data_IF_869237415002
#
_entry.id   IF_869237415002
#
_cell.length_a   1.000
_cell.length_b   1.000
_cell.length_c   1.000
_cell.angle_alpha   90.00
_cell.angle_beta   90.00
_cell.angle_gamma   90.00
#
_symmetry.space_group_name_H-M   'P 1'
#
loop_
_entity.id
_entity.type
_entity.pdbx_description
1 polymer ?
#
# COMPACT_ATOMS: atom_id res chain seq x y z
N UNK A 1 -0.68 2.76 25.30
CA UNK A 1 -0.69 1.69 25.04
C UNK A 1 -0.78 0.62 24.55
N UNK A 2 -2.33 0.69 23.61
CA UNK A 2 -2.66 -0.40 23.28
C UNK A 2 -2.11 0.32 21.10
N UNK A 3 -1.89 1.57 21.54
CA UNK A 3 -1.59 1.69 19.98
C UNK A 3 -0.26 0.74 19.68
N UNK A 4 0.75 0.89 20.51
CA UNK A 4 2.33 -0.40 20.10
C UNK A 4 1.99 -1.67 20.28
N UNK A 5 1.12 -2.06 20.69
CA UNK A 5 0.51 -3.41 21.28
C UNK A 5 0.05 -3.76 19.30
N UNK A 6 -0.82 -2.81 19.27
CA UNK A 6 -1.48 -3.33 17.62
C UNK A 6 -0.52 -3.39 16.77
N UNK A 7 0.11 -2.29 16.34
CA UNK A 7 1.67 -1.78 15.31
C UNK A 7 2.32 -3.15 15.90
N UNK A 8 2.97 -3.71 16.95
CA UNK A 8 4.02 -4.65 17.18
C UNK A 8 3.04 -6.41 16.77
N UNK A 9 1.71 -6.75 16.83
CA UNK A 9 1.07 -7.80 16.81
C UNK A 9 0.86 -7.77 15.61
N UNK A 10 0.40 -6.55 14.68
CA UNK A 10 0.62 -7.05 13.00
C UNK A 10 1.88 -6.91 12.30
N UNK A 11 2.53 -6.69 12.99
CA UNK A 11 4.29 -7.27 12.48
C UNK A 11 4.91 -8.27 12.41
N UNK A 12 4.80 -8.60 13.92
CA UNK A 12 4.14 -10.50 14.26
C UNK A 12 3.72 -11.57 13.06
N UNK A 13 2.26 -11.06 13.29
CA UNK A 13 1.28 -11.87 12.50
C UNK A 13 1.14 -11.75 10.71
N UNK A 14 2.06 -10.86 10.38
CA UNK A 14 2.43 -10.81 8.64
C UNK A 14 1.24 -11.20 7.62
N UNK A 15 -0.16 -10.63 7.90
CA UNK A 15 -0.85 -10.75 7.28
C UNK A 15 -1.35 -10.01 5.90
N UNK A 16 -0.87 -10.67 4.95
CA UNK A 16 -1.04 -10.47 3.30
C UNK A 16 -2.42 -9.67 2.79
N UNK A 17 -2.54 -8.44 2.35
CA UNK A 17 -3.54 -7.28 2.33
C UNK A 17 -3.69 -8.54 0.94
N UNK A 18 -5.23 -8.58 0.97
CA UNK A 18 -5.83 -9.30 -0.18
C UNK A 18 -6.74 -8.12 -1.51
N UNK A 19 -7.24 -7.43 -0.81
CA UNK A 19 -7.84 -6.71 -1.47
C UNK A 19 -7.69 -5.27 -0.91
N UNK A 20 -7.06 -4.10 -1.68
CA UNK A 20 -7.76 -2.51 -0.81
C UNK A 20 -9.05 -2.29 -0.43
N UNK A 21 -8.93 -1.71 0.68
CA UNK A 21 -10.59 -0.66 0.83
C UNK A 21 -10.61 0.00 0.05
N UNK A 22 -9.79 0.95 -0.48
CA UNK A 22 -9.00 1.98 -0.74
C UNK A 22 -9.86 2.27 -2.18
N UNK A 23 -10.48 3.47 -2.51
CA UNK A 23 -10.76 3.97 -3.94
C UNK A 23 -9.41 4.36 -4.70
N UNK A 24 -9.71 3.67 -5.97
CA UNK A 24 -8.55 3.83 -6.84
C UNK A 24 -8.62 5.59 -7.49
N UNK A 25 -9.38 6.61 -6.39
CA UNK A 25 -8.88 7.96 -6.85
C UNK A 25 -7.50 8.61 -6.92
N UNK A 26 -6.69 7.80 -6.03
CA UNK A 26 -4.80 7.81 -6.18
C UNK A 26 -4.53 7.14 -6.71
N UNK A 27 -2.85 7.32 -7.55
CA UNK A 27 -2.23 6.37 -8.10
C UNK A 27 -1.67 5.42 -7.58
N UNK A 28 -1.57 5.50 -6.12
CA UNK A 28 -0.40 4.46 -5.55
C UNK A 28 -1.39 3.82 -5.05
N UNK A 29 -2.38 3.47 -5.06
CA UNK A 29 -3.56 2.82 -4.29
C UNK A 29 -3.40 1.40 -5.72
N UNK A 30 -2.64 1.69 -7.06
CA UNK A 30 -2.72 0.56 -7.82
C UNK A 30 -1.64 0.06 -8.06
N UNK A 31 -0.30 0.38 -6.81
CA UNK A 31 0.89 -0.52 -6.40
C UNK A 31 0.46 -1.66 -5.33
N UNK A 32 1.71 -2.41 -5.99
CA UNK A 32 1.47 -3.60 -5.14
C UNK A 32 1.92 -3.28 -3.45
N UNK A 33 1.67 -4.26 -2.55
CA UNK A 33 2.22 -4.20 -1.09
C UNK A 33 2.70 -5.31 -0.64
N UNK A 34 4.23 -5.06 -0.23
CA UNK A 34 4.86 -3.36 -0.57
C UNK A 34 5.04 -3.32 -1.73
N UNK A 35 5.31 -1.64 -2.24
CA UNK A 35 5.54 -1.24 -3.32
C UNK A 35 7.01 -1.74 -4.15
N UNK A 36 7.79 -2.10 -5.43
CA UNK A 36 8.95 -2.31 -5.92
C UNK A 36 9.69 -1.00 -5.76
N UNK A 37 10.93 -0.85 -5.35
CA UNK A 37 11.76 0.12 -5.30
C UNK A 37 11.78 0.92 -6.47
N UNK A 38 11.60 0.41 -7.84
CA UNK A 38 11.93 0.93 -9.22
C UNK A 38 10.02 0.31 -9.38
N UNK A 39 8.82 1.35 -8.42
CA UNK A 39 7.28 1.16 -8.77
C UNK A 39 6.92 1.61 -10.38
N UNK A 40 7.35 2.11 -11.38
CA UNK A 40 6.89 2.47 -12.09
C UNK A 40 7.68 2.14 -13.18
N UNK A 41 7.13 1.47 -14.75
CA UNK A 41 8.21 1.70 -15.72
C UNK A 41 8.01 3.02 -16.60
N UNK A 42 6.87 3.43 -16.31
CA UNK A 42 6.56 5.11 -17.03
C UNK A 42 5.81 6.06 -15.91
N UNK A 43 5.89 6.95 -15.81
CA UNK A 43 4.81 8.03 -15.57
C UNK A 43 3.84 8.41 -16.12
N UNK A 44 2.59 8.65 -15.49
CA UNK A 44 1.47 8.73 -16.12
C UNK A 44 0.94 9.85 -16.67
N UNK A 45 0.49 10.11 -18.07
CA UNK A 45 0.39 11.49 -18.66
C UNK A 45 -0.82 12.31 -17.97
N UNK A 46 -0.39 13.48 -17.84
CA UNK A 46 -1.50 14.30 -17.50
C UNK A 46 -1.95 14.84 -19.02
N UNK A 47 -3.33 15.16 -18.84
CA UNK A 47 -4.61 15.75 -19.73
C UNK A 47 -5.06 16.75 -19.34
N UNK A 48 -4.75 17.96 -20.06
CA UNK A 48 -5.39 19.06 -19.76
C UNK A 48 -7.24 18.80 -19.84
#
# INVERSE_FOLDING_TARGET
IFFLFIIWESMVSQRQVIFPIQLNSSIEWYQNTPPAEHSYSELPMLTN
#
